data_IF_348348586602
#
_entry.id   IF_348348586602
#
_cell.length_a   1.000
_cell.length_b   1.000
_cell.length_c   1.000
_cell.angle_alpha   90.00
_cell.angle_beta   90.00
_cell.angle_gamma   90.00
#
_symmetry.space_group_name_H-M   'P 1'
#
loop_
_entity.id
_entity.type
_entity.pdbx_description
1 polymer ?
#
# COMPACT_ATOMS: atom_id res chain seq x y z
N UNK A 1 -48.56 0.74 -41.78
CA UNK A 1 -47.57 -0.54 -41.53
C UNK A 1 -46.12 -0.24 -41.71
N UNK A 2 -45.59 1.03 -41.28
CA UNK A 2 -44.30 0.71 -41.45
C UNK A 2 -43.78 0.86 -39.92
N UNK A 3 -44.89 1.14 -38.80
CA UNK A 3 -43.75 1.54 -37.25
C UNK A 3 -43.68 -0.68 -36.70
N UNK A 4 -44.06 -0.98 -37.26
CA UNK A 4 -44.06 -2.81 -36.88
C UNK A 4 -42.88 -3.50 -37.05
N UNK A 5 -42.53 -3.44 -38.27
CA UNK A 5 -41.71 -3.87 -38.93
C UNK A 5 -40.12 -3.04 -38.31
N UNK A 6 -39.88 -2.14 -37.58
CA UNK A 6 -38.78 -1.44 -36.84
C UNK A 6 -38.50 -1.55 -35.49
N UNK A 7 -39.46 -2.38 -34.77
CA UNK A 7 -39.57 -2.94 -33.30
C UNK A 7 -39.27 -4.41 -33.75
N UNK A 8 -39.48 -5.03 -34.40
CA UNK A 8 -39.10 -6.60 -34.65
C UNK A 8 -37.39 -6.54 -35.31
N UNK A 9 -37.14 -5.81 -35.90
CA UNK A 9 -35.90 -5.51 -36.06
C UNK A 9 -34.91 -4.78 -35.26
N UNK A 10 -35.32 -4.22 -34.33
CA UNK A 10 -34.37 -3.91 -32.79
C UNK A 10 -34.20 -4.79 -32.29
N UNK A 11 -35.49 -5.69 -32.22
CA UNK A 11 -35.67 -6.54 -31.07
C UNK A 11 -35.04 -8.07 -31.39
N UNK A 12 -35.13 -8.22 -32.66
CA UNK A 12 -33.85 -9.38 -33.13
C UNK A 12 -32.42 -8.89 -33.08
N UNK A 13 -31.93 -7.75 -33.40
CA UNK A 13 -30.64 -7.00 -33.13
C UNK A 13 -29.69 -7.23 -31.27
N UNK A 14 -31.08 -6.89 -30.63
CA UNK A 14 -30.71 -6.84 -29.39
C UNK A 14 -30.78 -8.16 -28.80
N UNK A 15 -31.81 -9.40 -29.26
CA UNK A 15 -31.32 -10.53 -28.61
C UNK A 15 -30.00 -11.47 -29.06
N UNK A 16 -29.85 -10.91 -30.40
CA UNK A 16 -27.95 -11.25 -31.14
C UNK A 16 -26.91 -10.88 -30.02
N UNK A 17 -27.13 -9.53 -29.18
CA UNK A 17 -26.40 -9.19 -28.45
C UNK A 17 -26.08 -9.74 -27.64
N UNK A 18 -27.16 -9.83 -26.64
CA UNK A 18 -27.43 -10.63 -25.75
C UNK A 18 -26.53 -12.43 -25.69
N UNK A 19 -27.30 -12.89 -26.75
CA UNK A 19 -26.44 -13.82 -26.71
C UNK A 19 -25.39 -13.62 -27.31
N UNK A 20 -24.54 -12.71 -27.53
CA UNK A 20 -23.28 -12.72 -28.28
C UNK A 20 -22.24 -12.47 -26.77
N UNK A 21 -23.22 -11.72 -25.67
CA UNK A 21 -22.41 -11.73 -24.55
C UNK A 21 -22.68 -12.32 -23.34
N UNK A 22 -23.91 -13.88 -23.42
CA UNK A 22 -24.13 -15.05 -23.27
C UNK A 22 -22.78 -15.87 -23.18
N UNK A 23 -22.65 -15.59 -24.53
CA UNK A 23 -21.30 -16.46 -25.04
C UNK A 23 -20.06 -16.32 -24.62
N UNK A 24 -19.74 -15.02 -24.62
CA UNK A 24 -18.75 -14.69 -24.06
C UNK A 24 -18.55 -15.13 -22.54
N UNK A 25 -19.67 -14.88 -21.49
CA UNK A 25 -19.59 -15.42 -20.37
C UNK A 25 -19.76 -16.49 -20.40
N UNK A 26 -19.99 -17.57 -20.83
CA UNK A 26 -19.74 -18.84 -20.74
C UNK A 26 -18.27 -19.67 -21.22
N UNK A 27 -18.08 -18.88 -22.16
CA UNK A 27 -16.39 -19.16 -22.53
C UNK A 27 -15.59 -18.58 -21.45
N UNK A 28 -15.54 -17.68 -19.95
CA UNK A 28 -15.25 -17.47 -19.07
C UNK A 28 -15.32 -18.38 -17.71
N UNK A 29 -16.08 -18.91 -18.31
CA UNK A 29 -17.03 -20.39 -16.88
C UNK A 29 -15.99 -21.22 -16.91
N UNK A 30 -15.01 -21.63 -18.45
CA UNK A 30 -14.59 -22.74 -18.22
C UNK A 30 -13.31 -23.14 -17.02
N UNK A 31 -14.11 -23.99 -15.94
CA UNK A 31 -13.02 -24.60 -15.45
C UNK A 31 -11.70 -24.87 -15.78
N UNK A 32 -10.82 -24.23 -15.75
CA UNK A 32 -9.63 -23.94 -15.76
C UNK A 32 -8.35 -25.64 -15.37
N UNK A 33 -8.30 -25.93 -15.89
CA UNK A 33 -7.87 -27.38 -15.54
C UNK A 33 -6.89 -27.38 -14.50
N UNK A 34 -6.89 -28.01 -13.40
CA UNK A 34 -6.04 -27.83 -11.78
C UNK A 34 -4.31 -28.05 -12.25
N UNK A 35 -4.25 -28.65 -13.57
CA UNK A 35 -2.79 -28.64 -14.84
C UNK A 35 -2.24 -27.21 -14.54
N UNK A 36 -3.43 -26.44 -15.58
CA UNK A 36 -2.93 -25.56 -16.40
C UNK A 36 -2.63 -24.46 -14.77
N UNK A 37 -3.41 -24.51 -13.42
CA UNK A 37 -3.18 -23.67 -12.26
C UNK A 37 -1.93 -24.00 -11.69
N UNK A 38 -1.39 -24.87 -11.40
CA UNK A 38 0.03 -25.52 -10.92
C UNK A 38 1.13 -24.80 -12.19
N UNK A 39 0.81 -25.23 -13.38
CA UNK A 39 1.85 -25.00 -13.96
C UNK A 39 2.14 -23.43 -14.37
N UNK A 40 0.85 -22.85 -14.68
CA UNK A 40 1.26 -21.10 -14.92
C UNK A 40 1.37 -20.38 -13.96
N UNK A 41 0.20 -20.99 -12.22
CA UNK A 41 0.71 -19.32 -11.02
C UNK A 41 1.42 -20.09 -10.27
N UNK A 42 1.56 -21.43 -9.90
CA UNK A 42 2.44 -21.82 -8.77
C UNK A 42 3.89 -22.23 -9.32
N UNK A 43 3.90 -22.79 -10.24
CA UNK A 43 5.41 -23.33 -10.56
C UNK A 43 6.28 -21.83 -11.21
N UNK A 44 5.95 -20.93 -11.95
CA UNK A 44 6.82 -19.95 -11.73
C UNK A 44 7.33 -19.18 -10.27
N UNK A 45 6.55 -18.69 -9.57
CA UNK A 45 7.22 -18.40 -8.18
C UNK A 45 7.85 -19.46 -7.25
N UNK A 46 7.43 -20.59 -7.47
CA UNK A 46 8.27 -22.22 -6.90
C UNK A 46 9.56 -21.94 -7.42
N UNK A 47 9.88 -22.02 -8.64
CA UNK A 47 10.70 -21.63 -9.47
C UNK A 47 11.89 -20.74 -9.35
N UNK A 48 11.00 -19.59 -8.81
CA UNK A 48 11.81 -18.05 -8.86
C UNK A 48 12.44 -18.42 -6.78
N UNK A 49 11.58 -18.29 -6.14
CA UNK A 49 11.95 -19.07 -4.64
C UNK A 49 13.52 -20.14 -4.59
N UNK A 50 13.19 -20.98 -5.69
CA UNK A 50 14.42 -22.02 -5.65
C UNK A 50 15.51 -21.69 -6.31
N UNK A 51 15.72 -20.62 -7.37
CA UNK A 51 16.52 -19.92 -8.18
C UNK A 51 17.64 -18.91 -7.24
N UNK A 52 16.41 -18.47 -6.36
CA UNK A 52 16.89 -17.28 -5.31
C UNK A 52 17.61 -17.79 -4.07
N UNK A 53 17.00 -18.83 -3.85
CA UNK A 53 18.14 -19.67 -2.71
C UNK A 53 19.00 -20.28 -3.25
N UNK A 54 19.30 -21.20 -4.53
CA UNK A 54 20.17 -21.78 -5.12
C UNK A 54 20.89 -20.28 -5.61
N UNK A 55 21.19 -19.26 -5.39
CA UNK A 55 21.67 -18.08 -5.48
C UNK A 55 22.45 -17.64 -4.50
N UNK A 56 21.76 -17.64 -3.61
CA UNK A 56 21.95 -16.96 -2.04
C UNK A 56 22.98 -18.21 -1.88
N UNK A 57 22.60 -19.42 -1.64
CA UNK A 57 24.19 -20.75 -1.30
C UNK A 57 25.10 -20.98 -2.49
N UNK A 58 24.68 -20.27 -3.19
CA UNK A 58 26.38 -20.48 -4.16
C UNK A 58 26.94 -19.31 -4.30
N UNK A 59 26.28 -17.93 -3.17
CA UNK A 59 27.35 -16.76 -3.24
C UNK A 59 27.99 -17.17 -1.93
N UNK A 60 27.53 -17.90 -1.28
CA UNK A 60 28.17 -18.46 0.48
C UNK A 60 29.55 -20.09 -0.32
N UNK A 61 28.84 -20.61 -0.86
CA UNK A 61 29.82 -21.76 -1.23
C UNK A 61 31.04 -21.24 -2.21
N UNK A 62 30.78 -20.07 -2.89
CA UNK A 62 31.81 -19.25 -3.41
C UNK A 62 32.97 -18.39 -3.41
N UNK A 63 32.47 -18.40 -1.52
CA UNK A 63 33.27 -17.62 -0.66
C UNK A 63 33.44 -15.96 -1.14
N UNK A 64 32.18 -15.39 -2.01
CA UNK A 64 31.83 -14.08 -2.23
C UNK A 64 32.03 -12.97 -1.39
N UNK A 65 31.21 -13.58 0.18
CA UNK A 65 31.32 -13.13 0.93
C UNK A 65 32.12 -13.84 2.05
N UNK A 66 33.15 -13.08 2.43
CA UNK A 66 34.63 -13.99 3.54
C UNK A 66 33.88 -14.27 4.55
N UNK A 67 32.86 -13.59 5.64
CA UNK A 67 32.46 -12.74 6.05
C UNK A 67 31.04 -14.20 6.52
N UNK A 68 30.90 -15.49 7.35
CA UNK A 68 29.45 -15.55 7.90
C UNK A 68 28.41 -14.57 8.65
N UNK A 69 29.17 -14.10 9.28
CA UNK A 69 28.37 -12.83 10.27
C UNK A 69 27.76 -11.88 9.46
N UNK A 70 28.01 -11.31 7.95
CA UNK A 70 27.70 -10.56 7.12
C UNK A 70 26.19 -11.50 6.35
N UNK A 71 26.66 -12.47 5.74
CA UNK A 71 25.54 -13.43 5.23
C UNK A 71 25.45 -14.92 5.77
N UNK A 72 24.62 -15.06 6.58
CA UNK A 72 24.62 -16.35 7.42
C UNK A 72 23.83 -17.34 5.94
N UNK A 73 24.41 -18.71 6.24
CA UNK A 73 23.69 -19.85 4.93
C UNK A 73 22.46 -19.76 5.09
N UNK A 74 21.29 -20.20 4.07
CA UNK A 74 19.80 -20.67 4.29
C UNK A 74 19.23 -21.95 5.52
N UNK A 75 21.11 -22.73 5.58
CA UNK A 75 20.40 -23.98 6.55
C UNK A 75 20.76 -23.00 8.04
N UNK A 76 21.45 -21.83 8.33
CA UNK A 76 21.50 -22.05 9.67
C UNK A 76 20.65 -20.51 10.04
N UNK A 77 20.28 -20.03 8.81
CA UNK A 77 18.51 -19.11 8.79
C UNK A 77 16.96 -20.23 9.32
N UNK A 78 17.51 -21.20 8.79
CA UNK A 78 16.12 -21.97 9.44
C UNK A 78 16.90 -22.79 10.64
N UNK A 79 17.62 -22.88 10.83
CA UNK A 79 18.11 -23.31 11.93
C UNK A 79 17.71 -22.66 13.80
N UNK A 80 18.44 -20.95 13.45
CA UNK A 80 17.83 -20.23 14.40
C UNK A 80 16.51 -19.89 14.37
N UNK A 81 16.02 -20.07 13.15
CA UNK A 81 14.01 -20.04 13.04
C UNK A 81 13.75 -21.08 13.95
N UNK A 82 14.30 -22.08 13.69
CA UNK A 82 13.63 -23.47 14.37
C UNK A 82 13.96 -23.80 16.26
N UNK A 83 14.99 -23.08 16.12
CA UNK A 83 15.84 -23.02 18.24
C UNK A 83 14.69 -21.93 18.67
N UNK A 84 14.66 -20.54 17.80
CA UNK A 84 13.46 -19.43 18.05
C UNK A 84 11.96 -20.11 18.85
N UNK A 85 11.65 -20.99 17.93
CA UNK A 85 10.37 -21.94 17.45
C UNK A 85 10.55 -22.60 19.07
N UNK A 86 11.41 -23.34 19.00
CA UNK A 86 11.25 -24.61 20.18
C UNK A 86 11.42 -23.96 21.61
N UNK A 87 12.11 -23.48 21.37
CA UNK A 87 12.58 -22.07 22.68
C UNK A 87 11.40 -21.31 22.88
N UNK A 88 10.44 -20.84 22.09
CA UNK A 88 8.89 -20.13 22.60
C UNK A 88 9.74 -18.43 22.26
N UNK A 89 10.70 -18.46 22.03
CA UNK A 89 11.24 -16.50 22.00
C UNK A 89 10.76 -16.12 20.85
N UNK A 90 9.88 -17.25 19.66
CA UNK A 90 9.98 -16.19 18.62
C UNK A 90 8.91 -15.31 18.54
N UNK A 91 7.74 -15.73 18.76
CA UNK A 91 6.43 -14.64 19.36
C UNK A 91 7.00 -13.86 20.02
N UNK A 92 7.67 -13.72 21.03
CA UNK A 92 7.97 -12.39 21.55
C UNK A 92 8.69 -11.75 20.40
N UNK A 93 9.88 -11.62 20.16
CA UNK A 93 11.06 -11.10 18.90
C UNK A 93 9.11 -10.86 17.81
N UNK A 94 8.51 -11.44 17.62
CA UNK A 94 7.61 -10.85 16.57
C UNK A 94 6.68 -9.72 17.01
N UNK A 95 6.14 -9.94 18.11
CA UNK A 95 5.55 -9.26 19.43
C UNK A 95 6.03 -7.66 19.68
N UNK A 96 7.46 -7.86 20.20
CA UNK A 96 8.39 -6.69 19.90
C UNK A 96 8.20 -5.98 19.03
N UNK A 97 8.38 -6.51 17.33
CA UNK A 97 8.91 -5.66 16.23
C UNK A 97 7.64 -5.42 15.67
N UNK A 98 6.53 -5.84 16.16
CA UNK A 98 5.00 -5.57 15.19
C UNK A 98 4.19 -4.63 16.16
N UNK A 99 4.80 -4.87 17.22
CA UNK A 99 4.58 -3.18 18.61
C UNK A 99 4.78 -2.30 18.31
N UNK A 100 5.97 -2.40 18.03
CA UNK A 100 6.75 -1.14 18.13
C UNK A 100 6.80 -0.14 16.31
N UNK A 101 6.14 -1.26 15.61
CA UNK A 101 6.24 -1.21 13.98
C UNK A 101 5.03 0.26 14.08
N UNK A 102 4.08 -0.42 15.16
CA UNK A 102 2.52 -0.52 15.15
C UNK A 102 2.21 1.34 15.59
N UNK A 103 3.01 1.30 17.35
CA UNK A 103 3.35 2.04 17.93
C UNK A 103 3.79 3.65 17.14
N UNK A 104 4.28 3.23 16.41
CA UNK A 104 5.38 4.37 15.57
C UNK A 104 4.88 4.59 14.48
N UNK A 105 3.90 4.10 13.75
CA UNK A 105 2.79 4.35 12.42
C UNK A 105 1.37 4.89 13.46
N UNK A 106 0.87 4.22 14.60
CA UNK A 106 -0.01 5.02 14.82
C UNK A 106 0.20 7.10 15.53
N UNK A 107 1.83 7.05 16.14
CA UNK A 107 2.45 8.29 16.38
C UNK A 107 2.29 9.23 14.86
N UNK A 108 2.78 8.68 13.99
CA UNK A 108 2.65 9.10 12.46
C UNK A 108 1.33 9.40 12.26
N UNK A 109 0.41 8.26 12.18
CA UNK A 109 -0.80 8.90 11.81
C UNK A 109 -1.64 10.71 13.00
N UNK A 110 -1.19 9.69 13.71
CA UNK A 110 -1.70 11.12 14.71
C UNK A 110 -0.82 12.57 14.49
N UNK A 111 0.06 12.46 14.17
CA UNK A 111 0.98 13.67 13.50
C UNK A 111 0.28 14.20 11.78
N UNK A 112 0.49 13.05 11.07
CA UNK A 112 0.53 13.15 9.56
C UNK A 112 -1.30 13.69 9.13
N UNK A 113 -1.82 12.94 9.97
CA UNK A 113 -3.37 13.32 9.85
C UNK A 113 -3.92 14.72 10.21
N UNK A 114 -3.51 15.25 11.13
CA UNK A 114 -3.67 16.82 11.80
C UNK A 114 -2.75 17.93 10.76
N UNK A 115 -1.25 17.22 10.07
CA UNK A 115 -0.52 17.99 9.72
C UNK A 115 -1.56 17.82 8.25
N UNK A 116 -1.23 16.67 7.51
CA UNK A 116 -2.02 16.64 6.12
C UNK A 116 -3.78 18.05 5.87
N UNK A 117 -4.42 17.96 7.17
CA UNK A 117 -5.75 18.44 6.82
C UNK A 117 -5.08 19.83 7.40
N UNK A 118 -4.31 20.38 7.78
CA UNK A 118 -3.78 21.90 7.66
C UNK A 118 -2.97 22.47 6.97
N UNK A 119 -2.31 21.26 5.57
CA UNK A 119 -1.80 22.00 4.82
C UNK A 119 -2.58 21.67 3.42
N UNK A 120 -3.91 21.35 3.54
CA UNK A 120 -4.72 20.79 2.14
C UNK A 120 -5.72 22.25 3.15
N UNK A 121 -5.85 23.07 4.12
CA UNK A 121 -7.07 23.51 4.14
C UNK A 121 -6.54 25.41 4.09
N UNK A 122 -5.15 25.46 4.40
CA UNK A 122 -4.21 26.22 4.62
C UNK A 122 -3.26 27.15 2.89
N UNK A 123 -3.50 28.00 2.63
CA UNK A 123 -2.54 27.73 1.41
C UNK A 123 -1.47 28.42 1.63
N UNK A 124 -0.93 29.34 2.97
CA UNK A 124 0.27 29.75 3.51
C UNK A 124 1.54 28.63 3.65
N UNK A 125 0.26 27.35 4.65
CA UNK A 125 0.57 25.96 5.15
C UNK A 125 1.32 24.98 4.09
N UNK A 126 0.37 25.89 2.82
CA UNK A 126 0.60 24.32 1.46
C UNK A 126 1.77 25.11 1.34
N UNK A 127 1.74 26.17 0.59
CA UNK A 127 3.50 26.85 -0.18
C UNK A 127 4.39 26.66 0.57
N UNK A 128 4.57 26.55 2.25
CA UNK A 128 5.54 26.55 2.45
C UNK A 128 6.20 24.87 3.26
N UNK A 129 5.50 24.20 3.35
CA UNK A 129 5.57 22.73 3.90
C UNK A 129 5.20 21.72 3.08
N UNK A 130 4.53 21.85 2.03
CA UNK A 130 4.18 20.58 0.96
C UNK A 130 5.13 20.72 0.55
N UNK A 131 6.39 21.45 -0.31
CA UNK A 131 7.58 21.40 -1.11
C UNK A 131 8.36 20.18 0.11
N UNK A 132 8.18 20.55 1.21
CA UNK A 132 9.48 19.92 2.14
C UNK A 132 8.91 18.24 2.41
N UNK A 133 7.29 18.10 2.71
CA UNK A 133 6.42 16.76 2.51
C UNK A 133 7.15 16.02 1.50
N UNK A 134 6.97 16.60 0.17
CA UNK A 134 6.92 15.56 -0.71
C UNK A 134 8.00 15.46 -0.98
N UNK A 135 9.30 16.26 -0.91
CA UNK A 135 11.03 16.32 -0.65
C UNK A 135 11.53 15.20 0.15
N UNK A 136 10.41 15.04 1.40
CA UNK A 136 10.67 13.87 2.46
C UNK A 136 10.29 12.77 1.94
N UNK A 137 9.56 12.34 1.54
CA UNK A 137 9.12 11.48 0.64
C UNK A 137 9.27 10.99 -0.45
N UNK A 138 10.20 11.62 -1.02
CA UNK A 138 11.13 11.21 -2.42
C UNK A 138 11.98 10.38 -1.79
N UNK A 139 12.56 10.55 -0.58
CA UNK A 139 13.52 9.95 -0.50
C UNK A 139 13.16 8.36 0.51
N UNK A 140 13.74 7.10 -0.14
CA UNK A 140 13.78 6.29 0.82
C UNK A 140 13.47 6.21 2.19
N UNK A 141 12.73 5.90 3.16
CA UNK A 141 12.82 5.96 4.88
C UNK A 141 14.41 5.23 5.61
N UNK A 142 14.60 4.23 4.34
CA UNK A 142 15.81 3.43 4.79
C UNK A 142 17.06 4.70 5.02
N UNK A 143 16.77 5.10 3.78
CA UNK A 143 18.35 6.52 3.87
C UNK A 143 18.23 7.82 4.94
N UNK A 144 17.38 7.40 6.06
CA UNK A 144 17.02 8.14 7.47
C UNK A 144 17.93 7.25 8.46
N UNK A 145 18.08 5.99 7.79
CA UNK A 145 18.40 5.42 8.85
C UNK A 145 20.17 5.28 9.52
N UNK A 146 21.12 5.80 8.60
CA UNK A 146 22.55 6.25 9.27
C UNK A 146 22.57 7.44 9.71
N UNK A 147 21.25 8.62 9.52
CA UNK A 147 21.36 10.29 10.23
C UNK A 147 21.05 9.53 11.64
N UNK A 148 20.08 9.14 11.60
CA UNK A 148 18.94 8.96 12.80
C UNK A 148 20.24 8.08 13.75
N UNK A 149 21.14 6.99 13.22
CA UNK A 149 21.86 6.15 14.27
C UNK A 149 23.21 7.12 14.85
N UNK A 150 23.42 8.31 13.77
CA UNK A 150 24.34 9.10 14.18
C UNK A 150 23.78 10.31 15.68
N UNK A 151 22.53 10.52 15.29
CA UNK A 151 22.09 11.61 16.39
C UNK A 151 21.31 11.13 17.45
N UNK A 152 20.98 10.04 17.40
CA UNK A 152 19.87 9.45 18.54
C UNK A 152 20.79 7.74 18.94
N UNK A 153 21.66 7.31 17.91
CA UNK A 153 22.17 6.05 18.59
C UNK A 153 21.07 4.63 17.97
N UNK A 154 21.42 3.59 18.53
CA UNK A 154 20.66 2.78 18.43
C UNK A 154 19.75 1.94 19.71
N UNK A 155 18.80 2.70 19.04
CA UNK A 155 17.46 2.47 20.38
C UNK A 155 16.30 2.77 19.85
N UNK A 156 15.46 2.69 20.49
CA UNK A 156 14.04 3.09 20.13
C UNK A 156 13.66 4.42 19.53
N UNK A 157 14.26 5.41 19.93
CA UNK A 157 13.69 6.71 19.62
C UNK A 157 14.60 6.43 18.22
N UNK A 158 15.63 5.94 17.53
CA UNK A 158 16.24 6.42 16.35
C UNK A 158 14.78 5.49 15.41
N UNK A 159 14.26 4.01 16.16
CA UNK A 159 13.52 3.63 15.23
C UNK A 159 12.24 4.11 15.22
N UNK A 160 11.52 5.19 15.82
CA UNK A 160 10.11 5.76 15.76
C UNK A 160 10.48 7.20 14.83
N UNK A 161 12.04 7.69 14.84
CA UNK A 161 12.52 8.74 14.56
C UNK A 161 12.34 8.63 12.63
N UNK A 162 13.16 7.56 12.28
CA UNK A 162 12.81 6.57 10.82
C UNK A 162 11.53 6.36 10.24
N UNK A 163 10.90 5.62 11.20
CA UNK A 163 9.12 5.42 11.06
C UNK A 163 8.57 6.86 10.45
N UNK A 164 8.74 8.06 11.97
CA UNK A 164 8.11 9.04 12.02
C UNK A 164 8.05 10.43 10.01
N UNK A 165 9.94 9.91 9.83
CA UNK A 165 10.04 10.91 8.85
C UNK A 165 9.53 9.90 7.13
N UNK A 166 9.34 9.19 7.39
CA UNK A 166 9.12 7.93 6.06
C UNK A 166 7.31 8.08 6.70
N UNK A 167 6.38 7.91 7.37
CA UNK A 167 5.15 7.73 7.31
C UNK A 167 4.43 9.08 7.36
N UNK A 168 4.81 9.83 7.99
CA UNK A 168 3.98 11.83 8.18
C UNK A 168 4.34 12.27 6.57
N UNK A 169 4.87 12.10 5.79
CA UNK A 169 4.67 12.81 4.95
C UNK A 169 3.88 12.24 4.02
N UNK A 170 4.22 10.63 4.01
CA UNK A 170 3.30 10.16 3.10
C UNK A 170 1.73 10.15 3.37
N UNK A 171 1.44 9.95 4.79
CA UNK A 171 0.41 9.98 5.13
C UNK A 171 -0.69 11.98 5.14
N UNK A 172 0.39 12.64 5.13
CA UNK A 172 -0.06 14.41 5.16
C UNK A 172 -0.25 14.12 3.40
N UNK A 173 1.17 13.64 2.77
CA UNK A 173 0.21 13.68 1.10
C UNK A 173 -0.91 13.00 0.88
N UNK A 174 -1.08 11.70 1.05
CA UNK A 174 -2.29 11.09 0.86
C UNK A 174 -3.49 11.76 1.03
N UNK A 175 -3.57 12.12 2.21
CA UNK A 175 -4.60 12.83 2.39
C UNK A 175 -5.06 14.41 1.71
N UNK A 176 -3.69 15.43 1.12
CA UNK A 176 -3.80 16.38 0.66
C UNK A 176 -4.41 16.37 -1.08
N UNK A 177 -3.76 14.88 -1.57
CA UNK A 177 -4.29 14.58 -2.53
C UNK A 177 -5.42 14.16 -2.78
N UNK A 178 -5.96 13.24 -1.72
CA UNK A 178 -7.56 13.08 -1.63
C UNK A 178 -8.53 14.22 -1.42
N UNK A 179 -7.64 15.34 -0.90
CA UNK A 179 -8.66 16.15 -0.71
C UNK A 179 -8.82 16.99 -2.23
N UNK A 180 -7.90 17.26 -2.83
CA UNK A 180 -7.48 17.68 -3.85
C UNK A 180 -8.23 17.06 -5.16
N UNK A 181 -8.60 16.00 -4.75
CA UNK A 181 -9.15 15.08 -6.21
C UNK A 181 -10.73 15.27 -5.80
N UNK A 182 -10.87 15.71 -4.89
CA UNK A 182 -13.20 15.96 -4.52
C UNK A 182 -13.49 16.52 -5.98
N UNK A 183 -14.26 15.94 -6.87
CA UNK A 183 -14.74 16.88 -7.29
C UNK A 183 -15.91 17.77 -7.14
N UNK A 184 -15.51 19.01 -8.13
CA UNK A 184 -16.22 20.44 -7.61
C UNK A 184 -17.46 20.29 -7.11
N UNK A 185 -18.26 19.14 -8.18
CA UNK A 185 -19.90 19.06 -8.30
C UNK A 185 -19.87 18.33 -6.98
N UNK A 186 -19.32 17.94 -5.99
CA UNK A 186 -19.09 16.95 -4.80
C UNK A 186 -19.69 18.21 -3.82
N UNK A 187 -19.08 19.12 -3.47
CA UNK A 187 -18.51 20.26 -2.83
C UNK A 187 -20.04 21.42 -3.26
N UNK A 188 -20.67 21.56 -5.03
CA UNK A 188 -21.69 22.54 -5.03
C UNK A 188 -23.00 21.68 -4.28
N UNK A 189 -23.03 19.80 -5.14
CA UNK A 189 -24.12 19.25 -4.54
C UNK A 189 -24.16 19.62 -3.00
N UNK A 190 -23.42 19.69 -2.36
CA UNK A 190 -23.75 19.50 -0.59
C UNK A 190 -23.90 20.78 0.23
N UNK A 191 -23.57 21.78 -0.81
CA UNK A 191 -24.17 23.39 -0.79
C UNK A 191 -25.87 23.52 -0.94
N UNK A 192 -26.05 23.07 -1.95
CA UNK A 192 -27.54 22.96 -2.04
C UNK A 192 -28.30 21.88 -1.23
N UNK A 193 -27.54 21.26 -0.53
CA UNK A 193 -28.19 20.37 1.02
C UNK A 193 -27.94 20.79 1.77
N UNK A 194 -27.56 21.92 2.36
CA UNK A 194 -27.13 22.57 3.18
C UNK A 194 -25.61 22.44 4.20
N UNK A 195 -25.30 21.62 4.13
CA UNK A 195 -23.76 20.48 4.10
C UNK A 195 -23.17 22.05 3.74
N UNK A 196 -22.50 22.80 4.64
CA UNK A 196 -21.77 24.01 4.28
C UNK A 196 -20.50 23.74 5.78
N UNK A 197 -19.35 24.60 5.65
CA UNK A 197 -18.45 24.49 6.69
C UNK A 197 -18.27 23.00 6.87
N UNK A 198 -18.07 23.39 8.65
CA UNK A 198 -17.64 21.53 8.81
C UNK A 198 -18.76 20.91 8.63
N UNK A 199 -19.63 20.68 8.48
CA UNK A 199 -21.15 19.78 7.81
C UNK A 199 -20.40 18.94 6.62
N UNK A 200 -20.24 20.36 5.69
CA UNK A 200 -19.48 19.79 4.02
C UNK A 200 -18.29 18.98 4.08
N UNK A 201 -17.56 19.11 5.23
CA UNK A 201 -15.76 18.77 5.53
C UNK A 201 -16.20 17.14 5.69
N UNK A 202 -16.72 16.81 7.09
CA UNK A 202 -17.55 15.50 7.15
C UNK A 202 -17.79 14.47 6.69
N UNK A 203 -19.00 15.39 6.02
CA UNK A 203 -20.23 14.39 5.36
C UNK A 203 -19.56 14.19 3.53
N UNK A 204 -18.74 15.09 2.96
CA UNK A 204 -18.34 15.20 1.79
C UNK A 204 -17.24 15.20 1.21
N UNK A 205 -16.74 15.98 1.96
CA UNK A 205 -15.29 16.45 1.94
C UNK A 205 -14.24 14.95 2.43
N UNK A 206 -14.64 14.63 3.23
CA UNK A 206 -13.86 13.55 4.16
C UNK A 206 -14.10 12.16 3.46
N UNK A 207 -15.48 11.53 3.37
CA UNK A 207 -14.88 10.47 2.47
C UNK A 207 -14.74 10.41 1.00
N UNK A 208 -15.43 11.20 0.53
CA UNK A 208 -14.55 11.69 -0.88
C UNK A 208 -13.01 11.86 -0.82
N UNK A 209 -12.46 12.09 0.11
CA UNK A 209 -11.06 11.78 0.33
C UNK A 209 -10.62 11.27 0.17
N UNK A 210 -11.19 9.97 1.08
CA UNK A 210 -10.69 8.73 1.92
C UNK A 210 -9.97 7.94 1.16
N UNK A 211 -10.01 7.58 -0.35
CA UNK A 211 -9.01 6.68 -0.98
C UNK A 211 -8.11 6.74 -1.01
N UNK A 212 -7.44 8.08 -1.54
CA UNK A 212 -6.29 9.24 -1.21
C UNK A 212 -5.89 9.01 -0.25
N UNK A 213 -6.71 8.95 1.29
CA UNK A 213 -5.74 9.13 2.65
C UNK A 213 -5.22 7.69 2.67
N UNK A 214 -6.41 6.42 2.51
CA UNK A 214 -5.77 5.66 2.55
C UNK A 214 -4.64 4.81 1.68
N UNK A 215 -4.64 5.20 0.31
CA UNK A 215 -3.23 5.14 -0.29
C UNK A 215 -1.82 5.90 0.48
N UNK A 216 -2.00 7.15 1.10
CA UNK A 216 -1.32 7.44 1.89
C UNK A 216 -0.81 6.43 3.36
N UNK A 217 -2.00 6.29 3.69
CA UNK A 217 -1.36 5.18 4.86
C UNK A 217 -1.08 4.17 4.38
N UNK A 218 -1.47 3.38 3.19
CA UNK A 218 -0.51 1.96 2.45
C UNK A 218 0.92 2.20 2.17
N UNK A 219 1.08 3.47 1.61
CA UNK A 219 2.43 3.82 1.68
C UNK A 219 3.16 4.25 2.69
N UNK A 220 2.68 5.24 3.63
CA UNK A 220 3.36 4.96 5.18
C UNK A 220 3.39 4.08 5.80
N UNK A 221 2.70 2.48 5.87
CA UNK A 221 3.16 1.33 6.32
C UNK A 221 4.47 1.28 5.31
N UNK A 222 4.35 0.52 4.17
CA UNK A 222 5.54 -0.07 3.64
C UNK A 222 6.85 0.59 4.01
#
# INVERSE_FOLDING_TARGET
>A
MAGTETKTAQGAELAGVEAGLDALEATDSGRTPLRHTLVHKILPPLVAVVVVLALWQALITFDIVDDPTKLPSPADVGGEFKNAWLEGTLLGYIWTSVSRGLLGFLLALAIGTPLGLLVARVKFVRAAIGPILSGLQSLPSVAWVPPAVIWLGLNNSMMYAVILLGAVPSIANGLVSGIDQVPPLFLRAGRTMGATGLKGAWHIVLPAALPGYLAGLKQGWA
#
